data_IF_974056204066
#
_entry.id   IF_974056204066
#
_cell.length_a   1.000
_cell.length_b   1.000
_cell.length_c   1.000
_cell.angle_alpha   90.00
_cell.angle_beta   90.00
_cell.angle_gamma   90.00
#
_symmetry.space_group_name_H-M   'P 1'
#
loop_
_entity.id
_entity.type
_entity.pdbx_description
1 polymer ?
#
# COMPACT_ATOMS: atom_id res chain seq x y z
N UNK A 1 -22.97 6.85 -2.72
CA UNK A 1 -21.73 6.71 -1.86
C UNK A 1 -20.83 5.80 -1.83
N UNK A 2 -19.98 5.74 -2.72
CA UNK A 2 -18.59 5.66 -2.76
C UNK A 2 -17.58 6.30 -3.02
N UNK A 3 -16.97 6.19 -1.50
CA UNK A 3 -15.32 6.90 -1.47
C UNK A 3 -14.71 6.36 -2.32
N UNK A 4 -14.12 6.88 -3.31
CA UNK A 4 -12.99 5.98 -4.00
C UNK A 4 -11.98 5.84 -3.82
N UNK A 5 -11.25 5.20 -3.01
CA UNK A 5 -10.47 4.67 -2.10
C UNK A 5 -9.68 3.67 -3.54
N UNK A 6 -8.58 3.88 -4.31
CA UNK A 6 -8.16 3.47 -5.03
C UNK A 6 -7.36 1.94 -4.76
N UNK A 7 -7.28 0.62 -4.55
CA UNK A 7 -7.03 -0.71 -4.26
C UNK A 7 -6.06 -1.05 -5.57
N UNK A 8 -4.87 -1.42 -5.15
CA UNK A 8 -3.86 -1.92 -6.10
C UNK A 8 -2.87 -2.86 -5.35
N UNK A 9 -3.84 -3.88 -5.15
CA UNK A 9 -2.68 -4.56 -4.17
C UNK A 9 -1.57 -5.70 -5.44
N UNK A 10 -0.22 -6.50 -5.24
CA UNK A 10 0.10 -7.02 -5.50
C UNK A 10 -0.56 -8.39 -6.00
N UNK A 11 -1.50 -8.65 -5.28
CA UNK A 11 -2.32 -10.38 -5.28
C UNK A 11 -3.60 -10.06 -6.12
N UNK A 12 -3.38 -9.12 -7.03
CA UNK A 12 -4.39 -8.41 -8.10
C UNK A 12 -5.66 -8.32 -7.58
N UNK A 13 -5.90 -8.05 -6.18
CA UNK A 13 -7.49 -7.76 -5.91
C UNK A 13 -7.42 -5.74 -6.00
N UNK A 14 -8.62 -5.16 -6.60
CA UNK A 14 -8.93 -4.15 -6.72
C UNK A 14 -9.92 -3.67 -5.77
N UNK A 15 -10.43 -3.89 -4.57
CA UNK A 15 -11.65 -4.05 -3.29
C UNK A 15 -11.50 -4.37 -2.37
N UNK A 16 -11.97 -3.69 -1.45
CA UNK A 16 -11.91 -4.17 0.09
C UNK A 16 -12.55 -5.66 0.44
N UNK A 17 -11.61 -6.41 0.35
CA UNK A 17 -12.29 -7.99 0.89
C UNK A 17 -12.50 -8.20 2.55
N UNK A 18 -12.20 -6.97 2.95
CA UNK A 18 -12.55 -6.86 4.41
C UNK A 18 -10.89 -7.20 5.25
N UNK A 19 -10.03 -8.16 4.52
CA UNK A 19 -8.86 -7.71 4.92
C UNK A 19 -7.48 -6.68 5.42
N UNK A 20 -6.92 -6.80 6.70
CA UNK A 20 -6.14 -5.42 6.81
C UNK A 20 -5.67 -4.75 5.56
N UNK A 21 -6.06 -3.39 5.88
CA UNK A 21 -5.15 -2.54 4.45
C UNK A 21 -4.18 -1.34 5.00
N UNK A 22 -3.37 -1.13 3.91
CA UNK A 22 -2.48 0.01 4.07
C UNK A 22 -2.41 1.14 3.24
N UNK A 23 -2.82 2.27 3.75
CA UNK A 23 -2.45 3.33 2.84
C UNK A 23 -0.78 3.99 2.35
N UNK A 24 -0.93 4.53 1.10
CA UNK A 24 0.46 4.64 0.80
C UNK A 24 0.30 6.39 1.16
N UNK A 25 1.07 6.60 1.92
CA UNK A 25 1.09 7.85 1.95
C UNK A 25 1.48 8.93 0.43
N UNK A 26 2.35 8.22 -0.45
CA UNK A 26 3.41 9.19 -1.70
C UNK A 26 2.05 9.19 -2.57
N UNK A 27 0.78 7.51 -2.90
CA UNK A 27 0.18 7.79 -3.68
C UNK A 27 -1.55 7.42 -3.75
N UNK A 28 -1.68 7.47 -2.35
CA UNK A 28 -2.93 7.07 -1.91
C UNK A 28 -3.50 5.98 -2.30
N UNK A 29 -2.22 4.73 -2.59
CA UNK A 29 -3.04 3.77 -2.96
C UNK A 29 -3.38 2.49 -1.76
N UNK A 30 -4.25 1.88 -1.67
CA UNK A 30 -4.62 0.64 -0.83
C UNK A 30 -4.01 -0.61 -1.23
N UNK A 31 -3.14 -0.97 -0.40
CA UNK A 31 -2.59 -2.55 -0.36
C UNK A 31 -3.00 -3.12 0.98
N UNK A 32 -2.73 -4.86 1.03
CA UNK A 32 -3.01 -6.08 1.99
C UNK A 32 -1.34 -5.43 2.81
N UNK A 33 -1.67 -5.22 4.04
CA UNK A 33 -0.60 -5.34 5.22
C UNK A 33 0.65 -6.36 4.48
N UNK A 34 -0.16 -7.52 4.70
CA UNK A 34 0.41 -8.98 4.47
C UNK A 34 0.90 -8.99 2.95
N UNK A 35 0.71 -8.65 1.51
CA UNK A 35 0.98 -8.56 0.47
C UNK A 35 2.36 -7.61 0.51
N UNK A 36 2.08 -6.58 1.29
CA UNK A 36 3.73 -5.79 1.47
C UNK A 36 4.51 -5.99 2.92
N UNK A 37 4.52 -7.47 3.71
CA UNK A 37 5.32 -7.84 4.18
C UNK A 37 5.22 -6.82 5.85
N UNK A 38 3.88 -6.48 5.92
CA UNK A 38 4.06 -5.73 7.45
C UNK A 38 2.87 -7.00 8.34
N UNK A 39 3.75 -7.62 9.14
CA UNK A 39 2.91 -8.73 9.94
C UNK A 39 1.85 -8.14 10.57
N UNK A 40 1.27 -8.68 11.13
CA UNK A 40 -0.26 -8.29 12.02
C UNK A 40 0.56 -8.08 13.43
N UNK A 41 1.44 -8.77 13.80
CA UNK A 41 2.05 -8.12 15.39
C UNK A 41 3.16 -6.82 15.18
N UNK A 42 2.87 -6.39 14.28
CA UNK A 42 3.50 -4.95 13.90
C UNK A 42 2.13 -4.11 13.59
N UNK A 43 2.37 -3.08 14.66
CA UNK A 43 1.30 -1.76 14.20
C UNK A 43 1.40 -1.11 12.85
N UNK A 44 0.08 -0.97 12.01
CA UNK A 44 0.40 -0.14 11.07
C UNK A 44 1.36 1.17 11.14
N UNK A 45 2.57 1.60 10.32
CA UNK A 45 2.92 2.61 10.32
C UNK A 45 2.15 3.93 10.45
N UNK A 46 2.30 4.78 10.73
CA UNK A 46 1.54 6.02 10.62
C UNK A 46 1.76 6.48 8.98
N UNK A 47 3.45 6.71 8.54
CA UNK A 47 3.44 6.45 7.56
C UNK A 47 4.44 5.35 6.09
N UNK A 48 3.79 5.02 5.63
CA UNK A 48 3.77 3.61 4.38
C UNK A 48 3.81 4.22 3.50
N UNK A 49 5.21 3.60 2.45
CA UNK A 49 5.01 3.94 1.20
C UNK A 49 5.20 2.69 0.62
N UNK A 50 4.48 2.44 -0.63
CA UNK A 50 4.97 0.85 -1.73
C UNK A 50 5.92 1.03 -2.30
N UNK A 51 6.16 -0.18 -2.97
CA UNK A 51 7.44 -0.38 -3.66
C UNK A 51 7.66 0.18 -4.76
N UNK A 52 6.34 0.53 -5.54
CA UNK A 52 6.64 1.77 -6.94
C UNK A 52 6.99 2.52 -6.33
N UNK A 53 6.60 3.59 -5.73
CA UNK A 53 6.75 4.46 -4.71
C UNK A 53 8.54 4.52 -4.07
N UNK A 54 8.54 3.72 -3.20
CA UNK A 54 10.00 3.40 -3.00
C UNK A 54 11.21 3.31 -3.99
N UNK A 55 10.89 3.03 -5.20
CA UNK A 55 11.88 2.51 -6.04
C UNK A 55 11.81 3.81 -7.45
N UNK A 56 10.75 4.56 -7.26
CA UNK A 56 11.08 5.93 -8.03
C UNK A 56 11.58 6.74 -7.40
N UNK A 57 11.67 6.88 -6.10
CA UNK A 57 12.50 7.82 -4.87
C UNK A 57 13.86 6.99 -4.96
N UNK A 58 14.46 6.38 -5.60
CA UNK A 58 15.92 5.74 -6.07
C UNK A 58 16.25 6.67 -7.59
N UNK A 59 16.01 7.27 -8.13
CA UNK A 59 16.62 7.30 -9.89
C UNK A 59 16.90 8.89 -9.31
N UNK A 60 17.87 8.75 -8.93
CA UNK A 60 19.12 10.11 -9.17
C UNK A 60 20.48 9.42 -8.75
N UNK A 61 20.62 8.60 -9.93
CA UNK A 61 22.09 8.55 -9.77
C UNK A 61 21.77 7.59 -11.31
N UNK A 62 21.45 8.10 -12.26
CA UNK A 62 22.26 7.78 -14.08
C UNK A 62 23.32 9.01 -14.21
#
# INVERSE_FOLDING_TARGET
GLDQWVVRCVCGTCDDDGERMICCDACEVWMHTRCVSIADSQGTPRKWTCADCEDKGKVSSG
#
